data_IF_453703222515
#
_entry.id   IF_453703222515
#
_cell.length_a   1.000
_cell.length_b   1.000
_cell.length_c   1.000
_cell.angle_alpha   90.00
_cell.angle_beta   90.00
_cell.angle_gamma   90.00
#
_symmetry.space_group_name_H-M   'P 1'
#
loop_
_entity.id
_entity.type
_entity.pdbx_description
1 polymer ?
#
# COMPACT_ATOMS: atom_id res chain seq x y z
N UNK A 1 -26.52 6.66 7.93
CA UNK A 1 -26.10 8.02 8.22
C UNK A 1 -24.34 7.97 9.59
N UNK A 2 -23.88 8.85 8.45
CA UNK A 2 -22.59 8.98 9.09
C UNK A 2 -22.58 10.09 10.27
N UNK A 3 -22.07 9.42 11.58
CA UNK A 3 -22.10 10.27 12.70
C UNK A 3 -21.37 11.29 12.68
N UNK A 4 -21.66 12.79 12.98
CA UNK A 4 -20.82 13.68 12.99
C UNK A 4 -20.56 14.09 14.64
N UNK A 5 -19.35 15.08 14.62
CA UNK A 5 -19.41 15.41 15.35
C UNK A 5 -20.19 16.64 15.96
N UNK A 6 -21.48 17.05 15.89
CA UNK A 6 -22.31 18.29 15.90
C UNK A 6 -23.78 17.26 16.23
N UNK A 7 -24.20 17.81 18.00
CA UNK A 7 -25.05 17.41 18.70
C UNK A 7 -26.46 17.61 17.65
N UNK A 8 -26.51 19.14 17.31
CA UNK A 8 -27.72 19.57 16.35
C UNK A 8 -28.14 18.55 15.48
N UNK A 9 -26.98 18.23 14.40
CA UNK A 9 -27.27 17.33 13.61
C UNK A 9 -27.24 16.39 13.60
N UNK A 10 -27.13 15.42 14.60
CA UNK A 10 -26.97 14.22 14.84
C UNK A 10 -28.41 13.83 15.78
N UNK A 11 -28.57 14.79 16.47
CA UNK A 11 -30.52 14.89 17.28
C UNK A 11 -31.54 14.81 15.80
N UNK A 12 -31.26 15.94 14.93
CA UNK A 12 -31.82 16.24 13.83
C UNK A 12 -32.03 14.76 13.11
N UNK A 13 -30.72 13.79 12.84
CA UNK A 13 -30.84 13.00 12.20
C UNK A 13 -31.65 11.84 12.61
N UNK A 14 -31.63 11.53 13.81
CA UNK A 14 -32.19 10.70 14.98
C UNK A 14 -33.36 10.97 14.33
N UNK A 15 -34.23 12.20 14.84
CA UNK A 15 -35.30 12.94 14.69
C UNK A 15 -36.26 12.36 13.31
N UNK A 16 -35.08 12.43 12.08
CA UNK A 16 -36.04 12.46 10.89
C UNK A 16 -35.49 11.22 10.00
N UNK A 17 -34.29 10.68 10.63
CA UNK A 17 -33.70 9.33 9.98
C UNK A 17 -33.62 7.98 11.18
N UNK A 18 -34.21 8.47 12.08
CA UNK A 18 -34.18 7.01 12.95
C UNK A 18 -33.96 5.59 12.36
N UNK A 19 -32.91 4.69 12.43
CA UNK A 19 -33.53 3.63 12.05
C UNK A 19 -34.75 2.89 12.52
N UNK A 20 -35.13 1.71 11.43
CA UNK A 20 -36.36 0.88 12.13
C UNK A 20 -36.06 -0.02 12.97
N UNK A 21 -34.88 -0.05 12.92
CA UNK A 21 -34.13 -1.37 13.99
C UNK A 21 -34.27 -0.82 15.61
N UNK A 22 -34.98 -1.03 16.59
CA UNK A 22 -34.92 -0.24 17.76
C UNK A 22 -33.88 0.03 18.46
N UNK A 23 -32.74 -2.11 18.39
CA UNK A 23 -31.21 -1.53 19.09
C UNK A 23 -30.26 -0.81 18.18
N UNK A 24 -30.46 -0.34 16.98
CA UNK A 24 -29.54 0.44 15.94
C UNK A 24 -29.97 1.92 16.62
N UNK A 25 -31.75 2.61 16.48
CA UNK A 25 -31.92 3.39 17.09
C UNK A 25 -31.43 3.90 18.68
N UNK A 26 -31.30 2.98 19.53
CA UNK A 26 -30.63 2.98 20.51
C UNK A 26 -29.50 3.50 20.38
N UNK A 27 -28.63 2.72 19.66
CA UNK A 27 -27.71 2.81 19.60
C UNK A 27 -26.99 4.39 18.96
N UNK A 28 -27.74 4.71 18.14
CA UNK A 28 -27.41 5.94 17.52
C UNK A 28 -28.16 7.06 18.52
N UNK A 29 -28.41 6.43 19.38
CA UNK A 29 -29.04 7.75 20.69
C UNK A 29 -28.89 7.88 21.89
N UNK A 30 -27.57 7.01 22.19
CA UNK A 30 -27.13 7.26 23.24
C UNK A 30 -25.40 7.75 22.27
N UNK A 31 -24.86 7.37 20.92
CA UNK A 31 -24.21 8.64 20.67
C UNK A 31 -24.13 9.81 20.53
N UNK A 32 -25.58 10.33 19.86
CA UNK A 32 -26.11 12.24 20.40
C UNK A 32 -25.75 12.41 22.00
N UNK A 33 -26.24 11.16 22.86
CA UNK A 33 -26.76 11.94 24.36
C UNK A 33 -25.00 11.91 24.32
N UNK A 34 -24.01 11.19 24.76
CA UNK A 34 -22.87 11.10 24.83
C UNK A 34 -21.46 12.35 23.84
N UNK A 35 -22.50 12.99 23.16
CA UNK A 35 -21.79 14.66 22.66
C UNK A 35 -22.86 15.66 23.87
N UNK A 36 -22.83 15.14 24.71
CA UNK A 36 -23.66 16.35 25.92
C UNK A 36 -22.93 17.58 26.23
N UNK A 37 -21.31 17.57 25.93
CA UNK A 37 -20.45 18.15 26.23
C UNK A 37 -19.65 18.93 25.22
N UNK A 38 -20.18 18.84 24.08
CA UNK A 38 -19.24 19.51 22.21
C UNK A 38 -20.47 19.16 21.49
N UNK A 39 -20.44 20.94 20.77
CA UNK A 39 -21.17 20.95 19.75
C UNK A 39 -19.92 20.75 18.37
N UNK A 40 -18.71 21.09 18.72
CA UNK A 40 -17.97 21.02 18.02
C UNK A 40 -16.79 19.41 18.37
N UNK A 41 -16.56 19.01 17.41
CA UNK A 41 -14.98 18.59 17.99
C UNK A 41 -14.16 18.48 18.80
N UNK A 42 -13.88 18.57 19.43
CA UNK A 42 -12.53 19.23 20.50
C UNK A 42 -11.53 18.82 19.58
N UNK A 43 -10.49 19.71 18.79
CA UNK A 43 -9.26 19.75 18.04
C UNK A 43 -8.03 19.34 19.09
N UNK A 44 -8.37 18.09 20.20
CA UNK A 44 -7.05 18.19 21.32
C UNK A 44 -6.92 16.98 20.90
N UNK A 45 -5.61 16.43 21.42
CA UNK A 45 -4.86 15.17 20.74
C UNK A 45 -5.72 13.70 21.34
N UNK A 46 -6.41 14.42 22.73
CA UNK A 46 -6.81 13.33 22.87
C UNK A 46 -8.62 13.03 22.37
N UNK A 47 -9.16 14.33 22.74
CA UNK A 47 -10.67 14.35 21.97
C UNK A 47 -10.80 13.84 20.32
N UNK A 48 -9.95 13.70 19.53
CA UNK A 48 -9.71 13.17 18.44
C UNK A 48 -9.79 11.57 17.95
N UNK A 49 -8.52 11.03 18.86
CA UNK A 49 -8.90 9.37 19.86
C UNK A 49 -10.22 8.76 20.17
N UNK A 50 -10.86 9.84 20.75
CA UNK A 50 -12.08 9.39 21.94
C UNK A 50 -13.14 9.35 21.12
N UNK A 51 -13.56 10.35 20.02
CA UNK A 51 -14.19 9.94 18.98
C UNK A 51 -14.07 8.88 18.13
N UNK A 52 -13.07 8.60 17.73
CA UNK A 52 -12.50 7.71 16.46
C UNK A 52 -12.96 5.97 17.33
N UNK A 53 -12.34 6.25 18.50
CA UNK A 53 -12.66 4.86 18.92
C UNK A 53 -13.87 4.53 19.54
N UNK A 54 -14.91 5.76 19.77
CA UNK A 54 -16.42 5.79 19.96
C UNK A 54 -16.76 5.52 18.95
N UNK A 55 -16.77 5.72 17.70
CA UNK A 55 -17.73 5.62 16.13
C UNK A 55 -17.28 3.78 16.00
N UNK A 56 -16.16 3.87 16.09
CA UNK A 56 -15.38 2.04 16.03
C UNK A 56 -16.16 0.98 16.78
N UNK A 57 -16.36 1.16 18.29
CA UNK A 57 -16.62 0.36 18.89
C UNK A 57 -18.73 0.60 18.67
N UNK A 58 -18.85 1.50 18.74
CA UNK A 58 -20.27 1.67 18.02
C UNK A 58 -20.95 0.94 16.96
N UNK A 59 -19.98 0.87 15.80
CA UNK A 59 -19.77 0.03 14.52
C UNK A 59 -19.56 -1.48 14.75
N UNK A 60 -18.55 -1.82 15.40
CA UNK A 60 -18.22 -3.23 15.91
C UNK A 60 -19.80 -3.60 16.41
N UNK A 61 -19.96 -3.51 17.56
CA UNK A 61 -21.38 -3.97 18.34
C UNK A 61 -22.42 -3.59 16.88
N UNK A 62 -22.37 -3.03 16.80
CA UNK A 62 -23.92 -2.52 15.53
C UNK A 62 -23.74 -4.02 14.22
N UNK A 63 -22.42 -4.01 13.95
CA UNK A 63 -21.86 -5.20 12.83
C UNK A 63 -22.15 -6.28 13.76
N UNK A 64 -22.13 -6.95 14.97
CA UNK A 64 -21.98 -8.19 15.68
C UNK A 64 -20.51 -8.63 15.55
N UNK A 65 -20.02 -7.45 15.18
CA UNK A 65 -18.14 -8.05 15.41
C UNK A 65 -17.84 -8.30 16.93
N UNK A 66 -18.16 -7.36 18.05
CA UNK A 66 -17.96 -8.21 19.15
C UNK A 66 -18.60 -7.53 20.03
N UNK A 67 -18.99 -8.34 21.20
CA UNK A 67 -20.15 -7.96 22.01
C UNK A 67 -20.10 -6.32 22.61
N UNK A 68 -21.08 -5.75 22.79
CA UNK A 68 -21.02 -4.04 23.26
C UNK A 68 -20.22 -3.60 24.16
N UNK A 69 -19.81 -4.27 25.30
CA UNK A 69 -19.16 -4.23 26.70
C UNK A 69 -17.54 -4.80 26.07
N UNK A 70 -17.52 -5.68 25.13
CA UNK A 70 -16.11 -5.60 24.87
C UNK A 70 -15.50 -4.68 24.00
N UNK A 71 -16.35 -3.92 22.93
CA UNK A 71 -16.03 -3.39 21.98
C UNK A 71 -15.57 -1.97 22.62
N UNK A 72 -16.35 -1.35 24.24
CA UNK A 72 -16.02 -0.74 24.64
C UNK A 72 -14.90 -0.51 25.78
N UNK A 73 -14.52 -2.07 25.73
CA UNK A 73 -13.27 -1.81 26.74
C UNK A 73 -12.34 -1.90 25.58
N UNK A 74 -11.85 -2.38 24.54
CA UNK A 74 -11.16 -2.05 23.70
C UNK A 74 -11.26 -0.54 23.58
N UNK A 75 -11.99 -0.17 23.08
CA UNK A 75 -12.04 1.40 22.50
C UNK A 75 -11.35 1.95 24.35
N UNK A 76 -12.24 1.80 24.87
CA UNK A 76 -11.57 2.58 26.33
C UNK A 76 -9.89 2.43 26.72
N UNK A 77 -9.26 0.99 26.08
CA UNK A 77 -8.12 0.87 26.11
C UNK A 77 -7.24 1.98 25.41
N UNK A 78 -7.74 1.39 24.33
CA UNK A 78 -7.27 2.59 22.75
C UNK A 78 -6.76 4.07 23.54
N UNK A 79 -7.90 5.03 24.01
CA UNK A 79 -8.02 5.78 24.51
C UNK A 79 -7.29 5.97 25.60
N UNK A 80 -7.03 5.28 26.50
CA UNK A 80 -6.07 5.51 27.96
C UNK A 80 -4.87 5.13 27.19
N UNK A 81 -4.45 4.49 26.22
CA UNK A 81 -2.78 4.39 26.17
C UNK A 81 -2.48 5.41 25.43
N UNK A 82 -3.03 6.50 24.69
CA UNK A 82 -3.06 7.52 24.15
C UNK A 82 -2.62 8.48 24.94
N UNK A 83 -3.51 8.67 26.22
CA UNK A 83 -3.17 9.73 27.33
C UNK A 83 -2.49 9.21 28.12
N UNK A 84 -1.99 7.72 28.12
CA UNK A 84 -0.58 7.79 29.03
C UNK A 84 0.71 7.67 27.98
N UNK A 85 0.41 7.68 26.77
CA UNK A 85 1.80 7.79 26.14
C UNK A 85 1.93 9.68 26.03
N UNK A 86 0.79 10.35 26.12
CA UNK A 86 0.68 11.87 26.46
C UNK A 86 1.27 12.64 27.51
N UNK A 87 0.77 12.10 28.36
CA UNK A 87 1.08 12.36 29.83
C UNK A 87 1.97 12.01 30.40
N UNK A 88 2.58 10.62 29.98
CA UNK A 88 3.65 9.71 30.43
C UNK A 88 5.33 10.24 29.32
N UNK A 89 5.08 11.89 28.39
CA UNK A 89 6.12 11.66 27.77
C UNK A 89 7.53 11.97 28.32
N UNK A 90 7.24 12.63 29.90
CA UNK A 90 8.59 13.45 30.25
C UNK A 90 9.71 12.03 30.90
N UNK A 91 8.98 10.85 31.15
CA UNK A 91 9.70 9.86 31.63
C UNK A 91 10.83 9.36 30.48
N UNK A 92 10.80 9.53 29.10
CA UNK A 92 11.73 9.52 28.31
C UNK A 92 12.96 10.13 28.43
N UNK A 93 13.93 10.58 27.85
CA UNK A 93 15.02 11.00 27.67
C UNK A 93 15.13 11.72 26.19
N UNK A 94 15.10 12.84 25.65
CA UNK A 94 14.58 13.66 24.63
C UNK A 94 16.43 12.89 24.03
N UNK A 95 16.11 13.02 22.41
CA UNK A 95 16.97 12.80 21.46
C UNK A 95 17.00 14.29 20.26
N UNK A 96 18.20 14.47 20.32
CA UNK A 96 18.49 15.58 19.21
C UNK A 96 18.44 14.78 17.73
N UNK A 97 17.58 15.48 16.99
CA UNK A 97 17.02 14.90 16.02
C UNK A 97 18.41 15.15 14.71
N UNK A 98 19.22 15.71 14.85
CA UNK A 98 20.62 15.77 14.73
C UNK A 98 21.33 14.49 14.95
N UNK A 99 21.53 13.47 15.63
CA UNK A 99 21.97 12.08 15.80
C UNK A 99 21.81 11.69 14.25
N UNK A 100 20.54 11.10 14.14
CA UNK A 100 20.56 10.51 12.64
C UNK A 100 21.12 11.49 11.56
N UNK A 101 21.78 11.99 11.49
CA UNK A 101 21.90 13.07 9.99
C UNK A 101 23.67 12.64 10.67
N UNK A 102 23.68 12.69 11.30
CA UNK A 102 25.63 12.52 12.04
C UNK A 102 25.52 11.36 11.67
N UNK A 103 24.97 10.16 12.02
CA UNK A 103 25.26 9.03 12.05
C UNK A 103 25.39 8.57 10.77
N UNK A 104 24.27 9.20 9.85
CA UNK A 104 24.36 9.23 7.98
C UNK A 104 25.86 9.43 7.63
N UNK A 105 25.95 10.62 8.07
CA UNK A 105 27.37 10.96 7.48
C UNK A 105 28.32 10.51 8.04
N UNK A 106 28.64 9.85 9.36
CA UNK A 106 29.35 9.44 10.03
C UNK A 106 29.84 7.92 9.07
N UNK A 107 28.46 7.18 8.53
CA UNK A 107 28.62 5.87 7.80
C UNK A 107 29.04 5.79 6.82
N UNK A 108 28.79 7.02 5.93
CA UNK A 108 29.10 7.74 4.62
C UNK A 108 30.30 7.82 4.96
N UNK A 109 31.08 8.48 5.81
CA UNK A 109 32.37 8.88 5.64
C UNK A 109 33.21 7.42 5.68
N UNK A 110 32.96 6.17 6.79
CA UNK A 110 33.13 5.00 7.10
C UNK A 110 33.77 4.32 5.98
N UNK A 111 32.55 4.72 5.12
CA UNK A 111 32.48 3.67 3.70
C UNK A 111 33.85 4.38 2.66
N UNK A 112 33.35 5.42 3.00
CA UNK A 112 34.26 6.18 2.11
C UNK A 112 35.72 5.62 2.45
N UNK A 113 35.89 5.70 3.54
CA UNK A 113 37.58 5.14 4.25
C UNK A 113 37.53 3.93 4.30
N UNK A 114 36.55 2.79 4.51
CA UNK A 114 36.90 1.45 4.36
C UNK A 114 37.07 1.39 2.63
N UNK A 115 36.68 2.11 1.75
CA UNK A 115 36.93 1.78 0.54
C UNK A 115 37.79 2.35 0.02
N UNK A 116 38.60 3.52 0.34
CA UNK A 116 40.06 4.09 -0.05
C UNK A 116 40.77 3.04 0.65
N UNK A 117 40.50 2.42 2.03
CA UNK A 117 41.68 1.42 2.95
C UNK A 117 41.50 0.13 1.65
N UNK A 118 40.78 -0.61 1.39
CA UNK A 118 40.21 -1.49 0.40
C UNK A 118 41.21 -0.93 -0.61
N UNK A 119 40.88 -0.05 -1.34
CA UNK A 119 42.07 0.16 -2.67
C UNK A 119 43.75 0.36 -2.25
N UNK A 120 44.06 0.81 -1.25
CA UNK A 120 45.51 0.59 -0.40
C UNK A 120 46.00 -0.65 -0.59
N UNK A 121 45.31 -1.74 -0.21
CA UNK A 121 45.75 -2.76 0.05
C UNK A 121 45.51 -3.73 -0.97
N UNK A 122 44.82 -3.71 -2.27
CA UNK A 122 44.70 -4.31 -3.58
C UNK A 122 45.97 -4.24 -4.80
N UNK A 123 46.75 -5.04 -4.30
CA UNK A 123 48.09 -5.24 -5.02
C UNK A 123 47.99 -5.12 -6.56
N UNK A 124 47.39 -3.86 -7.44
CA UNK A 124 46.67 -3.99 -8.60
C UNK A 124 47.68 -3.15 -9.24
N UNK A 125 48.34 -3.68 -10.38
CA UNK A 125 49.38 -2.82 -11.32
C UNK A 125 49.12 -1.38 -11.87
N UNK A 126 50.02 -0.51 -11.86
CA UNK A 126 49.93 0.66 -12.42
C UNK A 126 48.85 1.29 -13.29
N UNK A 127 48.82 -0.02 -14.71
CA UNK A 127 47.44 0.16 -15.60
C UNK A 127 45.86 0.13 -14.38
N UNK A 128 45.75 -1.00 -13.71
CA UNK A 128 44.75 -1.44 -13.39
C UNK A 128 44.44 -0.25 -11.98
N UNK A 129 45.54 0.13 -11.53
CA UNK A 129 45.11 1.36 -10.27
C UNK A 129 44.68 2.49 -10.98
N UNK A 130 44.92 2.82 -12.22
CA UNK A 130 44.51 4.33 -13.20
C UNK A 130 42.89 3.65 -12.98
N UNK A 131 42.76 2.75 -14.05
CA UNK A 131 41.25 2.19 -14.47
C UNK A 131 40.33 2.30 -13.65
N UNK A 132 40.69 1.35 -12.70
CA UNK A 132 39.86 1.47 -10.66
C UNK A 132 39.58 3.10 -10.51
N UNK A 133 40.51 3.69 -10.45
CA UNK A 133 40.10 4.90 -10.25
C UNK A 133 39.32 5.39 -10.89
N UNK A 134 39.85 5.72 -12.05
CA UNK A 134 38.25 5.99 -13.22
C UNK A 134 36.96 5.39 -13.04
N UNK A 135 36.56 4.35 -13.08
CA UNK A 135 35.79 3.57 -12.76
C UNK A 135 34.74 4.16 -11.25
N UNK A 136 35.72 3.90 -10.29
CA UNK A 136 34.92 4.09 -8.91
C UNK A 136 34.61 6.16 -9.18
N UNK A 137 35.54 6.87 -9.73
CA UNK A 137 35.09 8.18 -10.02
C UNK A 137 33.74 8.16 -11.19
N UNK A 138 33.55 7.37 -12.05
CA UNK A 138 32.18 7.42 -12.49
C UNK A 138 31.23 6.73 -12.03
N UNK A 139 31.20 5.88 -10.22
CA UNK A 139 30.61 5.38 -10.21
C UNK A 139 30.09 5.93 -9.08
N UNK A 140 31.07 6.92 -8.14
CA UNK A 140 30.93 8.11 -7.30
C UNK A 140 29.95 9.11 -7.11
N UNK A 141 29.08 9.18 -8.14
CA UNK A 141 27.89 9.78 -8.25
C UNK A 141 26.48 9.28 -8.16
N UNK A 142 26.50 7.93 -8.24
CA UNK A 142 25.72 7.02 -8.21
C UNK A 142 25.56 6.49 -6.76
N UNK A 143 26.67 6.24 -5.84
CA UNK A 143 27.41 5.59 -4.43
C UNK A 143 26.68 7.16 -3.42
N UNK A 144 26.71 8.22 -3.89
CA UNK A 144 26.83 9.19 -3.37
C UNK A 144 24.88 9.28 -3.26
N UNK A 145 24.80 9.29 -4.12
CA UNK A 145 23.15 9.61 -4.24
C UNK A 145 22.78 8.21 -3.56
N UNK A 146 22.93 7.21 -3.43
CA UNK A 146 22.35 5.89 -3.04
C UNK A 146 22.86 6.14 -1.22
N UNK A 147 23.56 6.46 -0.78
CA UNK A 147 24.39 6.68 0.07
C UNK A 147 23.72 7.84 1.18
N UNK A 148 23.07 8.75 0.12
CA UNK A 148 22.47 10.16 1.12
C UNK A 148 21.15 9.94 0.69
N UNK A 149 20.67 9.24 -0.20
CA UNK A 149 19.11 9.48 -0.77
C UNK A 149 18.44 8.12 -0.61
N UNK A 150 19.09 7.01 -0.34
CA UNK A 150 18.33 5.70 0.03
C UNK A 150 18.56 5.40 1.23
N UNK A 151 20.08 4.88 1.62
CA UNK A 151 20.51 4.02 2.89
C UNK A 151 20.77 5.62 4.05
N UNK A 152 20.88 6.47 4.20
CA UNK A 152 20.89 7.68 5.11
C UNK A 152 19.71 7.57 5.59
N UNK A 153 18.15 7.62 4.93
CA UNK A 153 17.16 7.94 5.08
C UNK A 153 16.24 6.50 5.89
N UNK A 154 16.74 5.36 5.39
CA UNK A 154 16.86 4.09 5.78
C UNK A 154 17.40 3.70 6.88
N UNK A 155 18.33 4.13 7.37
CA UNK A 155 19.13 4.07 8.64
C UNK A 155 18.57 4.89 9.93
N UNK A 156 18.28 6.25 9.34
CA UNK A 156 17.67 7.39 10.10
C UNK A 156 16.48 6.77 10.53
N UNK A 157 15.33 5.99 9.47
CA UNK A 157 14.26 5.51 9.97
C UNK A 157 14.25 4.36 10.67
N UNK A 158 14.99 3.58 10.94
CA UNK A 158 15.77 1.96 11.60
C UNK A 158 15.83 3.07 13.12
N UNK A 159 16.62 4.01 13.44
CA UNK A 159 16.67 4.91 14.33
C UNK A 159 15.36 5.50 15.12
N UNK A 160 14.51 5.71 14.45
CA UNK A 160 13.51 6.68 15.09
C UNK A 160 12.56 5.68 15.43
N UNK A 161 12.72 4.24 14.55
CA UNK A 161 11.65 3.35 15.02
C UNK A 161 12.05 3.29 16.66
N UNK A 162 13.12 3.23 16.82
CA UNK A 162 13.35 3.28 18.81
C UNK A 162 12.97 4.44 19.32
N UNK A 163 12.48 5.12 18.86
CA UNK A 163 11.98 6.79 19.43
C UNK A 163 10.55 6.97 19.32
N UNK A 164 10.13 7.34 20.29
CA UNK A 164 8.18 8.05 20.31
C UNK A 164 8.91 9.23 19.85
N UNK A 165 7.99 9.45 18.74
CA UNK A 165 8.36 10.76 17.27
C UNK A 165 7.10 10.83 16.40
N UNK A 166 6.54 12.20 16.67
CA UNK A 166 5.05 12.14 15.87
C UNK A 166 5.40 13.76 15.23
N UNK A 167 6.97 14.08 14.37
CA UNK A 167 7.54 15.31 14.10
C UNK A 167 6.68 16.58 14.63
N UNK A 168 5.90 16.46 15.46
CA UNK A 168 5.35 17.77 15.60
C UNK A 168 6.50 17.93 17.17
N UNK A 169 6.44 16.96 18.29
CA UNK A 169 7.13 17.49 19.15
C UNK A 169 8.43 16.76 18.85
N UNK A 170 9.41 17.09 20.41
CA UNK A 170 10.61 16.80 20.27
C UNK A 170 10.96 14.96 20.42
N UNK A 171 11.67 14.28 19.47
CA UNK A 171 11.74 12.85 19.53
C UNK A 171 12.49 12.31 21.13
N UNK A 172 11.76 11.51 21.61
CA UNK A 172 12.34 11.18 22.91
C UNK A 172 12.44 9.09 22.47
N UNK A 173 13.51 8.84 23.31
CA UNK A 173 14.19 7.31 23.58
C UNK A 173 13.50 6.46 23.96
N UNK A 174 12.24 5.41 23.59
CA UNK A 174 11.74 4.67 24.06
C UNK A 174 12.40 2.77 24.25
N UNK A 175 13.92 3.26 23.28
CA UNK A 175 14.05 1.95 23.14
C UNK A 175 13.24 1.14 22.32
N UNK A 176 12.86 -0.45 22.37
CA UNK A 176 12.49 -1.66 21.95
C UNK A 176 10.79 -1.25 22.46
N UNK A 177 10.14 -0.42 23.02
CA UNK A 177 8.88 -0.45 23.22
C UNK A 177 7.96 0.00 22.02
N UNK A 178 8.12 0.33 21.14
CA UNK A 178 7.29 0.46 19.82
C UNK A 178 7.08 -0.99 19.24
N UNK A 179 8.64 -1.73 18.87
CA UNK A 179 8.14 -2.77 18.94
C UNK A 179 7.24 -4.16 19.80
N UNK A 180 7.37 -4.18 21.18
CA UNK A 180 6.56 -4.48 22.09
C UNK A 180 4.88 -4.35 22.00
N UNK A 181 4.98 -3.12 21.61
CA UNK A 181 3.38 -2.53 21.45
C UNK A 181 2.58 -2.94 20.16
N UNK A 182 3.58 -3.36 18.94
CA UNK A 182 3.10 -3.99 18.12
C UNK A 182 2.83 -4.91 17.92
N UNK A 183 3.91 -6.19 18.50
CA UNK A 183 3.78 -7.50 18.55
C UNK A 183 2.86 -7.78 19.80
N UNK A 184 2.10 -6.97 20.73
CA UNK A 184 1.82 -7.36 22.15
C UNK A 184 0.42 -6.57 21.99
N UNK A 185 0.16 -5.26 22.09
CA UNK A 185 -0.94 -4.25 22.24
C UNK A 185 -1.74 -4.60 20.51
N UNK A 186 -1.23 -4.20 19.74
CA UNK A 186 -1.36 -3.48 18.41
C UNK A 186 -1.11 -5.08 17.57
N UNK A 187 -0.86 -6.54 17.82
CA UNK A 187 -0.63 -7.52 16.76
C UNK A 187 -1.74 -7.49 15.95
N UNK A 188 -3.47 -7.49 16.35
CA UNK A 188 -4.45 -7.93 15.77
C UNK A 188 -4.81 -7.03 14.54
N UNK A 189 -4.42 -5.52 14.47
CA UNK A 189 -4.50 -4.53 13.29
C UNK A 189 -2.41 -4.78 12.51
N UNK A 190 -1.90 -4.91 13.15
CA UNK A 190 -0.57 -5.09 11.97
C UNK A 190 -0.48 -6.46 11.31
N UNK A 191 -1.19 -8.06 12.38
CA UNK A 191 -1.68 -9.01 11.35
C UNK A 191 -2.69 -8.77 10.13
N UNK A 192 -3.96 -7.87 10.45
CA UNK A 192 -4.62 -7.84 9.77
C UNK A 192 -3.79 -6.95 8.59
N UNK A 193 -3.05 -5.97 8.66
CA UNK A 193 -1.98 -5.42 7.67
C UNK A 193 -1.27 -6.14 6.91
N UNK A 194 -0.36 -7.16 7.42
CA UNK A 194 0.33 -7.73 6.96
C UNK A 194 -0.57 -8.41 5.97
N UNK A 195 -1.56 -9.10 6.25
CA UNK A 195 -2.71 -10.26 5.75
C UNK A 195 -3.43 -9.50 4.24
N UNK A 196 -3.36 -8.03 4.72
CA UNK A 196 -3.82 -7.55 3.20
C UNK A 196 -2.79 -7.50 2.50
N UNK A 197 -1.87 -6.89 2.96
CA UNK A 197 -0.51 -7.00 2.27
C UNK A 197 -0.09 -7.99 1.47
N UNK A 198 -0.05 -9.10 2.04
CA UNK A 198 0.21 -10.91 1.63
C UNK A 198 -1.08 -11.11 0.30
N UNK A 199 -2.00 -10.91 0.78
CA UNK A 199 -2.86 -10.94 -0.20
C UNK A 199 -3.21 -10.31 -1.53
N UNK A 200 -2.74 -8.59 -1.46
CA UNK A 200 -2.72 -8.03 -2.39
C UNK A 200 -1.33 -8.30 -3.40
N UNK A 201 -0.32 -8.94 -2.64
CA UNK A 201 0.95 -9.56 -3.23
C UNK A 201 0.83 -10.55 -4.01
N UNK A 202 0.07 -11.56 -3.32
CA UNK A 202 -0.17 -13.28 -3.58
C UNK A 202 -0.74 -13.25 -5.11
N UNK A 203 -2.02 -12.18 -4.66
CA UNK A 203 -3.08 -12.46 -6.13
C UNK A 203 -2.87 -11.68 -6.92
N UNK A 204 -2.22 -10.03 -6.36
CA UNK A 204 -1.82 -9.13 -7.74
C UNK A 204 -1.03 -9.05 -8.10
N UNK A 205 0.43 -9.41 -7.81
CA UNK A 205 1.35 -9.78 -9.02
C UNK A 205 1.30 -10.89 -9.74
N UNK A 206 0.94 -12.12 -9.65
CA UNK A 206 0.98 -13.02 -10.52
C UNK A 206 0.03 -12.84 -11.65
N UNK A 207 -1.48 -11.93 -11.04
CA UNK A 207 -2.41 -11.58 -12.22
C UNK A 207 -1.93 -10.51 -12.94
N UNK A 208 -0.95 -9.39 -12.41
CA UNK A 208 -0.21 -8.26 -12.93
C UNK A 208 0.47 -9.30 -14.17
N UNK A 209 1.44 -10.04 -13.78
CA UNK A 209 2.22 -10.94 -14.55
C UNK A 209 1.84 -11.50 -15.45
N UNK A 210 0.96 -12.02 -15.33
CA UNK A 210 -0.30 -13.42 -16.11
C UNK A 210 -0.51 -12.02 -17.32
N UNK A 211 -1.77 -11.09 -16.72
CA UNK A 211 -2.21 -10.11 -17.64
C UNK A 211 -0.91 -9.50 -18.61
N UNK A 212 0.07 -8.73 -17.77
CA UNK A 212 1.07 -8.59 -19.23
C UNK A 212 1.72 -9.11 -20.26
N UNK A 213 2.17 -10.81 -19.70
CA UNK A 213 2.39 -11.41 -20.66
C UNK A 213 1.55 -12.27 -21.77
N UNK A 214 -0.31 -11.85 -21.04
CA UNK A 214 -0.79 -12.71 -21.79
C UNK A 214 -1.22 -11.67 -23.03
N UNK A 215 -1.18 -10.20 -22.83
CA UNK A 215 -1.28 -9.03 -23.20
C UNK A 215 0.19 -8.88 -24.89
N UNK A 216 1.35 -9.06 -23.96
CA UNK A 216 2.72 -9.35 -24.61
C UNK A 216 2.48 -10.26 -25.62
N UNK A 217 2.11 -11.38 -25.29
CA UNK A 217 1.94 -12.91 -26.54
C UNK A 217 0.78 -12.43 -27.71
N UNK A 218 -0.09 -11.68 -27.25
CA UNK A 218 -1.46 -11.03 -27.99
C UNK A 218 -0.51 -10.28 -29.08
N UNK A 219 0.38 -9.37 -28.80
CA UNK A 219 0.97 -8.11 -29.39
C UNK A 219 2.50 -8.51 -30.10
N UNK A 220 2.65 -9.92 -29.75
CA UNK A 220 3.86 -10.55 -30.40
C UNK A 220 3.51 -11.23 -31.86
N UNK A 221 1.98 -11.77 -31.80
CA UNK A 221 1.81 -11.67 -32.98
C UNK A 221 2.10 -11.05 -33.95
N UNK A 222 2.29 -10.88 -35.40
CA UNK A 222 2.64 -9.50 -36.35
C UNK A 222 1.08 -9.13 -37.21
N UNK A 223 0.45 -8.95 -36.64
CA UNK A 223 -0.71 -8.33 -36.71
C UNK A 223 -1.00 -6.75 -37.82
N UNK A 224 -2.01 -6.86 -38.20
CA UNK A 224 -1.82 -5.24 -38.79
C UNK A 224 -2.44 -4.29 -37.55
N UNK A 225 -2.14 -3.56 -37.75
CA UNK A 225 -2.09 -1.98 -36.57
C UNK A 225 -1.46 -2.40 -34.93
N UNK A 226 -0.29 -3.38 -35.20
CA UNK A 226 0.41 -3.42 -33.68
C UNK A 226 0.34 -2.00 -33.24
N UNK A 227 1.18 -1.33 -33.58
CA UNK A 227 1.59 0.30 -33.45
C UNK A 227 0.59 0.78 -32.00
N UNK A 228 -0.60 0.91 -32.73
CA UNK A 228 -1.83 1.32 -32.09
C UNK A 228 -2.27 0.83 -30.74
N UNK A 229 -2.56 -0.62 -31.01
CA UNK A 229 -2.48 -1.61 -29.55
C UNK A 229 -1.59 -1.45 -28.75
N UNK A 230 -0.23 -1.08 -29.05
CA UNK A 230 0.74 -1.38 -27.75
C UNK A 230 0.71 -0.13 -27.19
N UNK A 231 0.08 1.53 -27.87
CA UNK A 231 -0.18 2.46 -27.16
C UNK A 231 -1.10 2.61 -26.25
N UNK A 232 -2.18 1.77 -26.83
CA UNK A 232 -3.68 1.56 -25.91
C UNK A 232 -3.15 0.98 -25.11
N UNK A 233 -2.74 -0.29 -24.85
CA UNK A 233 -2.50 -0.78 -23.77
C UNK A 233 -1.40 -0.60 -22.82
N UNK A 234 -0.21 0.46 -23.00
CA UNK A 234 0.63 0.81 -22.67
C UNK A 234 0.35 2.38 -22.09
N UNK A 235 -1.31 3.07 -22.30
CA UNK A 235 -1.30 4.12 -21.72
C UNK A 235 -1.73 4.26 -20.75
N UNK A 236 -2.46 2.98 -19.95
CA UNK A 236 -2.73 2.97 -18.47
C UNK A 236 -1.28 3.02 -17.60
N UNK A 237 -0.82 2.99 -18.03
CA UNK A 237 1.12 2.26 -17.17
C UNK A 237 1.70 3.97 -17.58
N UNK A 238 0.88 5.13 -18.43
CA UNK A 238 1.79 6.61 -17.95
C UNK A 238 0.97 7.21 -17.49
N UNK A 239 -0.30 6.48 -17.13
CA UNK A 239 -0.89 7.49 -16.19
C UNK A 239 -0.91 8.08 -14.68
N UNK A 240 -0.77 9.50 -14.41
CA UNK A 240 0.37 9.59 -13.00
C UNK A 240 -1.12 8.86 -11.97
N UNK A 241 -0.66 7.82 -10.89
CA UNK A 241 -0.77 7.40 -10.17
C UNK A 241 -2.26 8.16 -8.99
N UNK A 242 -2.38 9.57 -8.79
CA UNK A 242 -3.37 10.08 -8.40
C UNK A 242 -4.27 10.63 -9.51
N UNK A 243 -4.43 10.84 -10.77
CA UNK A 243 -5.11 10.35 -11.69
C UNK A 243 -6.25 9.29 -12.11
N UNK A 244 -4.92 8.05 -11.87
CA UNK A 244 -5.72 6.61 -12.09
C UNK A 244 -6.80 6.73 -10.62
N UNK A 245 -6.27 6.84 -9.51
CA UNK A 245 -6.82 7.23 -8.22
C UNK A 245 -8.40 7.47 -8.47
N UNK A 246 -7.90 8.81 -9.02
CA UNK A 246 -9.44 9.57 -8.81
C UNK A 246 -10.10 8.57 -10.42
N UNK A 247 -9.94 8.77 -11.33
CA UNK A 247 -10.66 7.85 -12.26
C UNK A 247 -11.13 6.41 -11.54
N UNK A 248 -10.41 5.25 -11.16
CA UNK A 248 -11.09 4.67 -10.79
C UNK A 248 -11.81 4.99 -9.34
N UNK A 249 -11.79 5.94 -8.58
CA UNK A 249 -12.96 6.25 -7.68
C UNK A 249 -13.86 6.66 -8.30
N UNK A 250 -14.14 7.45 -9.53
CA UNK A 250 -15.56 7.73 -10.34
C UNK A 250 -16.05 5.89 -10.50
N UNK A 251 -15.06 5.26 -11.43
CA UNK A 251 -15.77 4.60 -11.71
C UNK A 251 -16.35 3.35 -10.52
N UNK A 252 -15.57 2.97 -9.58
CA UNK A 252 -16.26 2.13 -8.35
C UNK A 252 -17.08 3.06 -7.51
N UNK A 253 -17.70 3.83 -8.18
CA UNK A 253 -18.78 4.80 -7.04
C UNK A 253 -19.69 3.87 -6.50
N UNK A 254 -20.22 3.68 -5.75
CA UNK A 254 -21.49 2.97 -4.71
C UNK A 254 -22.51 3.13 -5.80
N UNK A 255 -22.81 4.33 -6.07
CA UNK A 255 -23.96 4.85 -6.48
C UNK A 255 -24.17 4.23 -7.79
N UNK A 256 -25.34 3.24 -8.23
CA UNK A 256 -25.30 2.76 -10.02
C UNK A 256 -26.03 3.51 -10.69
N UNK A 257 -26.41 5.14 -10.30
CA UNK A 257 -26.44 5.91 -11.20
C UNK A 257 -25.23 6.93 -12.04
N UNK A 258 -23.86 6.75 -11.14
CA UNK A 258 -22.91 7.60 -11.64
C UNK A 258 -21.86 6.25 -11.74
N UNK A 259 -21.69 5.23 -10.87
CA UNK A 259 -20.29 4.21 -11.30
C UNK A 259 -21.21 3.49 -12.52
N UNK A 260 -19.84 3.47 -13.52
CA UNK A 260 -20.19 2.34 -14.43
C UNK A 260 -20.35 1.27 -14.55
N UNK A 261 -19.07 0.86 -13.45
CA UNK A 261 -19.06 -0.65 -13.20
C UNK A 261 -20.64 -1.24 -13.00
N UNK A 262 -21.51 -0.28 -11.51
CA UNK A 262 -22.39 -0.31 -10.45
C UNK A 262 -23.66 -0.34 -11.26
N UNK A 263 -23.66 0.77 -12.23
CA UNK A 263 -24.82 0.64 -13.56
C UNK A 263 -24.98 -0.52 -14.43
N UNK A 264 -23.76 -1.03 -14.65
CA UNK A 264 -23.57 -2.15 -15.76
C UNK A 264 -24.24 -3.69 -14.81
N UNK A 265 -23.29 -3.35 -13.81
CA UNK A 265 -23.79 -4.78 -12.63
C UNK A 265 -25.36 -4.87 -12.28
N UNK A 266 -26.04 -3.53 -11.66
CA UNK A 266 -27.30 -3.90 -11.84
C UNK A 266 -28.19 -3.91 -12.66
N UNK A 267 -27.90 -3.58 -14.19
CA UNK A 267 -28.90 -3.82 -15.39
C UNK A 267 -28.75 -5.48 -15.60
N UNK A 268 -27.77 -5.86 -15.35
CA UNK A 268 -27.13 -7.11 -16.05
C UNK A 268 -27.19 -8.26 -14.88
N UNK A 269 -26.11 -8.35 -13.90
CA UNK A 269 -26.02 -9.37 -13.31
C UNK A 269 -26.59 -9.50 -12.03
N UNK A 270 -27.30 -8.19 -11.53
CA UNK A 270 -28.40 -8.34 -10.64
C UNK A 270 -29.67 -8.67 -11.22
N UNK A 271 -30.01 -8.51 -12.56
CA UNK A 271 -31.11 -8.76 -13.10
C UNK A 271 -31.21 -10.34 -13.58
N UNK A 272 -30.11 -10.91 -13.52
CA UNK A 272 -29.94 -12.47 -14.13
C UNK A 272 -30.19 -13.31 -12.69
N UNK A 273 -29.09 -13.03 -11.61
CA UNK A 273 -28.70 -13.51 -10.37
C UNK A 273 -29.45 -12.63 -9.18
N UNK A 274 -30.46 -11.70 -9.46
CA UNK A 274 -30.76 -10.99 -8.04
C UNK A 274 -29.65 -10.98 -6.95
N UNK A 275 -28.54 -10.57 -7.56
CA UNK A 275 -27.80 -9.93 -6.95
C UNK A 275 -27.50 -8.83 -6.37
N UNK A 276 -26.99 -7.87 -4.62
CA UNK A 276 -26.74 -6.84 -4.70
C UNK A 276 -25.52 -6.72 -5.33
N UNK A 277 -25.45 -4.82 -5.33
CA UNK A 277 -24.54 -4.50 -6.52
C UNK A 277 -23.25 -4.29 -5.39
N UNK A 278 -22.30 -4.68 -5.81
CA UNK A 278 -21.00 -4.67 -4.66
C UNK A 278 -20.15 -3.23 -4.39
N UNK A 279 -19.92 -2.95 -3.34
CA UNK A 279 -19.00 -1.77 -2.53
C UNK A 279 -17.90 -1.85 -3.04
N UNK A 280 -17.76 -1.88 -4.23
CA UNK A 280 -16.23 -1.83 -4.81
C UNK A 280 -15.59 -0.50 -3.48
N UNK A 281 -15.33 -0.15 -2.97
CA UNK A 281 -14.61 0.40 -2.01
C UNK A 281 -15.03 0.83 -0.58
N UNK A 282 -16.23 0.26 -0.50
CA UNK A 282 -16.96 0.42 0.58
C UNK A 282 -17.15 -0.75 1.72
N UNK A 283 -16.96 -2.05 0.90
CA UNK A 283 -17.14 -2.98 1.68
C UNK A 283 -15.20 -3.57 1.93
N UNK A 284 -15.05 -4.23 3.13
CA UNK A 284 -14.19 -4.66 3.35
C UNK A 284 -13.89 -6.08 2.35
N UNK A 285 -14.83 -6.57 1.88
CA UNK A 285 -14.68 -7.72 0.79
C UNK A 285 -14.09 -7.61 -0.29
N UNK A 286 -15.05 -6.52 -1.12
CA UNK A 286 -14.73 -5.89 -2.36
C UNK A 286 -13.60 -5.08 -2.87
N UNK A 287 -13.13 -4.43 -1.58
CA UNK A 287 -11.78 -3.17 -1.62
C UNK A 287 -10.37 -3.95 -2.19
N UNK A 288 -10.31 -5.31 -1.48
CA UNK A 288 -9.15 -6.03 -1.76
C UNK A 288 -9.42 -6.50 -3.68
N UNK A 289 -10.51 -6.96 -4.05
CA UNK A 289 -10.40 -7.26 -5.48
C UNK A 289 -10.18 -5.99 -6.57
N UNK A 290 -11.28 -4.83 -6.12
CA UNK A 290 -11.03 -3.67 -6.66
C UNK A 290 -9.64 -2.86 -6.64
N UNK A 291 -8.65 -2.92 -5.61
CA UNK A 291 -7.58 -2.61 -5.82
C UNK A 291 -6.30 -3.29 -6.96
N UNK A 292 -6.60 -4.93 -6.95
CA UNK A 292 -6.30 -6.01 -7.68
C UNK A 292 -6.35 -5.43 -8.97
N UNK A 293 -7.72 -5.02 -9.11
CA UNK A 293 -8.38 -4.83 -10.49
C UNK A 293 -7.58 -3.54 -11.15
N UNK A 294 -7.97 -2.40 -10.61
CA UNK A 294 -6.78 -1.24 -10.76
C UNK A 294 -5.17 -1.39 -10.76
N UNK A 295 -4.18 -2.56 -10.31
CA UNK A 295 -3.56 -2.68 -10.52
C UNK A 295 -3.35 -3.55 -11.95
N UNK A 296 -4.17 -4.18 -12.15
CA UNK A 296 -3.91 -5.17 -13.31
C UNK A 296 -4.17 -3.89 -14.48
N UNK A 297 -4.91 -3.42 -14.99
CA UNK A 297 -5.07 -2.19 -15.84
C UNK A 297 -3.89 -1.24 -15.69
N UNK A 298 -3.15 -1.11 -14.86
CA UNK A 298 -1.32 -0.98 -15.17
C UNK A 298 -0.23 -1.75 -15.44
N UNK A 299 -0.58 -2.99 -16.11
CA UNK A 299 -0.08 -3.94 -16.38
C UNK A 299 0.84 -3.90 -17.33
N UNK A 300 0.52 -2.66 -18.32
CA UNK A 300 0.73 -2.24 -19.80
C UNK A 300 2.79 -2.35 -19.62
N UNK A 301 3.36 -1.63 -18.60
CA UNK A 301 4.77 -1.76 -18.32
C UNK A 301 5.54 -3.13 -18.48
N UNK A 302 4.22 -3.78 -17.80
CA UNK A 302 5.22 -5.48 -17.87
C UNK A 302 5.28 -6.39 -18.95
N UNK A 303 3.82 -5.39 -19.43
CA UNK A 303 4.03 -5.92 -21.05
C UNK A 303 4.94 -5.36 -22.19
N UNK A 304 5.47 -4.29 -21.97
CA UNK A 304 6.45 -4.02 -22.44
C UNK A 304 7.62 -4.98 -21.95
N UNK A 305 8.26 -5.12 -20.98
CA UNK A 305 9.07 -6.05 -20.60
C UNK A 305 9.38 -7.58 -20.91
N UNK A 306 7.83 -7.99 -20.63
CA UNK A 306 8.16 -9.18 -21.66
C UNK A 306 8.17 -9.17 -23.02
N UNK A 307 7.70 -8.52 -23.76
CA UNK A 307 7.70 -8.14 -25.19
C UNK A 307 9.02 -7.59 -25.69
N UNK A 308 9.63 -7.59 -24.60
CA UNK A 308 11.64 -6.94 -25.23
C UNK A 308 11.81 -8.76 -24.71
N UNK A 309 11.38 -9.52 -24.03
CA UNK A 309 12.05 -10.67 -23.73
C UNK A 309 11.45 -11.95 -24.75
N UNK A 310 10.34 -11.47 -24.92
CA UNK A 310 10.07 -12.23 -26.47
C UNK A 310 10.48 -12.35 -27.63
N UNK A 311 10.90 -11.34 -28.28
CA UNK A 311 11.82 -10.55 -28.97
C UNK A 311 12.90 -10.91 -29.13
N UNK A 312 13.87 -11.32 -27.93
CA UNK A 312 15.11 -11.76 -27.82
C UNK A 312 15.14 -13.34 -28.11
N UNK A 313 14.21 -14.27 -28.07
CA UNK A 313 14.20 -15.47 -28.43
C UNK A 313 14.34 -15.46 -29.76
N UNK A 314 15.12 -16.65 -30.14
CA UNK A 314 15.99 -16.83 -31.50
C UNK A 314 14.85 -17.38 -32.15
N UNK A 315 14.58 -16.92 -33.34
CA UNK A 315 13.99 -17.57 -34.41
C UNK A 315 14.23 -19.04 -34.67
N UNK A 316 15.43 -19.70 -34.76
CA UNK A 316 15.99 -21.04 -34.86
C UNK A 316 15.22 -21.94 -33.92
N UNK A 317 15.23 -21.91 -32.36
CA UNK A 317 14.38 -22.73 -31.86
C UNK A 317 12.68 -23.18 -31.82
N UNK A 318 12.47 -21.93 -32.51
CA UNK A 318 10.92 -22.30 -33.14
C UNK A 318 10.92 -23.23 -34.34
N UNK A 319 11.81 -22.59 -35.48
CA UNK A 319 11.99 -23.32 -36.63
C UNK A 319 12.39 -24.97 -36.29
N UNK A 320 13.66 -25.28 -35.16
CA UNK A 320 13.75 -26.57 -34.25
C UNK A 320 12.31 -27.13 -34.45
N UNK A 321 11.73 -26.90 -33.20
CA UNK A 321 10.70 -27.49 -32.71
C UNK A 321 9.67 -27.41 -33.51
N UNK A 322 9.54 -26.59 -34.49
CA UNK A 322 8.59 -26.86 -35.99
C UNK A 322 8.77 -27.75 -36.89
N UNK A 323 9.86 -27.83 -37.01
CA UNK A 323 10.54 -29.50 -37.44
C UNK A 323 10.49 -30.79 -36.91
N UNK A 324 10.78 -30.53 -35.67
CA UNK A 324 10.31 -31.43 -34.60
C UNK A 324 8.41 -31.93 -34.26
N UNK A 325 7.60 -30.96 -35.17
CA UNK A 325 6.05 -31.31 -35.31
C UNK A 325 5.71 -30.95 -33.48
N UNK A 326 6.68 -29.89 -33.08
CA UNK A 326 5.61 -29.52 -31.46
C UNK A 326 4.27 -28.42 -32.13
N UNK A 327 3.61 -28.31 -31.27
CA UNK A 327 2.10 -27.12 -31.28
C UNK A 327 2.68 -26.07 -30.91
N UNK A 328 1.80 -25.18 -30.89
CA UNK A 328 1.87 -23.61 -30.94
C UNK A 328 1.89 -24.00 -28.42
N UNK A 329 0.98 -24.59 -28.13
CA UNK A 329 1.29 -25.10 -26.79
C UNK A 329 2.33 -25.48 -26.37
N UNK A 330 2.95 -26.43 -26.83
CA UNK A 330 4.12 -27.02 -26.11
C UNK A 330 4.97 -25.94 -26.55
N UNK A 331 5.53 -25.33 -28.23
CA UNK A 331 6.13 -24.32 -28.11
C UNK A 331 6.74 -23.33 -26.63
N UNK A 332 4.90 -23.07 -26.58
CA UNK A 332 5.02 -21.94 -25.56
C UNK A 332 5.44 -22.59 -24.12
N UNK A 333 5.22 -23.56 -23.66
CA UNK A 333 6.16 -24.13 -22.18
C UNK A 333 7.53 -24.64 -22.67
N UNK A 334 7.66 -25.11 -23.57
CA UNK A 334 8.92 -25.99 -24.12
C UNK A 334 10.45 -25.14 -24.59
N UNK A 335 9.84 -23.89 -25.07
CA UNK A 335 10.87 -22.82 -26.00
C UNK A 335 10.32 -21.50 -25.50
N UNK A 336 9.37 -20.81 -25.13
CA UNK A 336 9.27 -19.67 -24.83
C UNK A 336 9.13 -19.14 -23.59
N UNK A 337 8.67 -20.18 -22.80
CA UNK A 337 8.45 -19.79 -21.04
C UNK A 337 9.86 -20.21 -20.34
N UNK A 338 10.52 -21.02 -20.84
CA UNK A 338 12.21 -21.16 -20.12
C UNK A 338 13.02 -19.88 -20.67
N UNK A 339 12.87 -19.91 -21.87
CA UNK A 339 13.48 -18.83 -22.55
C UNK A 339 13.55 -17.06 -21.66
N UNK A 340 12.29 -17.10 -21.43
CA UNK A 340 11.91 -15.93 -20.60
C UNK A 340 12.29 -15.61 -19.59
N UNK A 341 12.62 -17.21 -18.67
CA UNK A 341 13.33 -17.39 -17.34
C UNK A 341 14.70 -16.93 -17.62
N UNK A 342 15.42 -16.19 -16.72
CA UNK A 342 16.63 -16.02 -16.57
C UNK A 342 17.66 -17.14 -16.81
#
# INVERSE_FOLDING_TARGET
PKQIANRVTNEWLVQHYSPTIPNYAAAVRVHADMAKFGRIRPATFAGQVLWNEHVRALERAAYHKAAPMEALREAQGNVQRELDANFNKERYPKIDLSVPFKLALGTAFLVAVGIVFAFSRMRLGRLERGEAKWAYLFLSPWIFGFVVLTLGPMLASFFFSFTQWDVLNEARWVGIKNYQDTMGSDWTQTAKAFGNATYLAAVGVPLSLFTGLAVALLLNAAARGMRFYRTAFYLPAIVPGIAAAVLWSWIFTADASKGLINGYWNNTISAWFGTEVPGWLTSAEWSRPALIFMGAWGAGSGMLLWLAGLKGVSSTLYEASSLDGANGTQQFWSVTFPQLSP
#
